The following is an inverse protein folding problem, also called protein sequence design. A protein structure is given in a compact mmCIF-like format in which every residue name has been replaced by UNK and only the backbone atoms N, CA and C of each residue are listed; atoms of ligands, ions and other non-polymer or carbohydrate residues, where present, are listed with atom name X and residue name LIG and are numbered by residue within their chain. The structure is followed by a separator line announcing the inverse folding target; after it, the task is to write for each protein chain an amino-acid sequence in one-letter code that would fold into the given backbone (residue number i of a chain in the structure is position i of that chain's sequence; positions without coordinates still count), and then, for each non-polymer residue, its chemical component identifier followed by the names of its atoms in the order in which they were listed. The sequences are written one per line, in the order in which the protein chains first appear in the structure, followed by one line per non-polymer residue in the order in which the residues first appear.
data_IF_059985835799
#
_entry.id   IF_059985835799
#
_cell.length_a   1.000
_cell.length_b   1.000
_cell.length_c   1.000
_cell.angle_alpha   90.00
_cell.angle_beta   90.00
_cell.angle_gamma   90.00
#
_symmetry.space_group_name_H-M   'P 1'
#
loop_
_entity.id
_entity.type
_entity.pdbx_description
1 polymer ?
#
# COMPACT_ATOMS: atom_id res chain seq x y z
N UNK A 1 -29.13 27.33 -44.87
CA UNK A 1 -28.66 26.59 -44.43
C UNK A 1 -26.75 26.13 -44.33
N UNK A 2 -26.67 25.67 -43.95
CA UNK A 2 -25.22 25.16 -43.63
C UNK A 2 -24.21 26.43 -42.98
N UNK A 3 -23.57 26.17 -41.76
CA UNK A 3 -22.96 24.73 -41.25
C UNK A 3 -22.07 25.50 -40.41
N UNK A 4 -22.60 24.96 -38.75
CA UNK A 4 -22.30 25.01 -37.24
C UNK A 4 -20.72 24.53 -37.33
N UNK A 5 -19.72 25.15 -37.79
CA UNK A 5 -18.40 24.42 -37.81
C UNK A 5 -17.83 24.52 -35.76
N UNK A 6 -18.56 23.97 -35.19
CA UNK A 6 -17.91 23.21 -33.89
C UNK A 6 -16.62 22.31 -33.80
N UNK A 7 -15.56 22.68 -34.02
CA UNK A 7 -14.29 22.10 -33.41
C UNK A 7 -14.35 21.42 -32.50
N UNK A 8 -15.22 20.09 -32.57
CA UNK A 8 -14.20 19.13 -31.51
C UNK A 8 -13.51 18.61 -31.44
N UNK A 9 -12.42 19.05 -30.30
CA UNK A 9 -11.03 18.59 -30.34
C UNK A 9 -11.66 17.26 -29.34
N UNK A 10 -11.59 16.36 -30.35
CA UNK A 10 -11.47 14.59 -30.02
C UNK A 10 -9.78 14.73 -29.10
N UNK A 11 -9.65 15.25 -28.08
CA UNK A 11 -8.53 14.10 -26.81
C UNK A 11 -9.36 13.43 -26.94
N UNK A 12 -8.99 11.85 -27.28
CA UNK A 12 -8.80 10.89 -26.96
C UNK A 12 -7.88 10.72 -26.43
N UNK A 13 -8.55 10.65 -25.03
CA UNK A 13 -7.64 10.34 -23.82
C UNK A 13 -7.59 9.16 -23.49
N UNK A 14 -6.78 8.42 -24.54
CA UNK A 14 -6.15 6.81 -24.89
C UNK A 14 -5.95 7.17 -23.32
N UNK A 15 -6.28 5.91 -22.47
CA UNK A 15 -6.23 5.62 -21.05
C UNK A 15 -4.62 5.77 -20.99
N UNK A 16 -4.13 6.40 -20.01
CA UNK A 16 -3.04 6.15 -19.41
C UNK A 16 -2.71 5.31 -18.27
N UNK A 17 -3.27 3.98 -19.20
CA UNK A 17 -2.61 2.74 -18.02
C UNK A 17 -1.21 3.31 -17.75
N UNK A 18 -0.29 4.06 -16.53
CA UNK A 18 0.60 3.62 -16.52
C UNK A 18 1.11 2.38 -16.02
N UNK A 19 1.55 1.42 -17.53
CA UNK A 19 1.85 -0.06 -16.78
C UNK A 19 3.38 0.73 -16.68
N UNK A 20 4.20 1.15 -16.02
CA UNK A 20 5.78 0.84 -15.89
C UNK A 20 6.22 -0.35 -15.08
N UNK A 21 5.92 -1.20 -16.06
CA UNK A 21 6.42 -2.55 -16.35
C UNK A 21 8.37 -2.79 -16.47
N UNK A 22 9.13 -1.37 -15.67
CA UNK A 22 9.99 -1.90 -16.00
C UNK A 22 10.68 -2.55 -14.60
N UNK A 23 11.42 -3.71 -15.02
CA UNK A 23 12.42 -4.52 -14.22
C UNK A 23 12.23 -5.81 -14.06
N UNK A 24 12.91 -7.09 -14.57
CA UNK A 24 13.34 -8.04 -14.08
C UNK A 24 12.74 -9.42 -15.01
N UNK A 25 13.31 -9.68 -16.50
CA UNK A 25 14.11 -10.90 -16.92
C UNK A 25 14.65 -11.76 -15.69
N UNK A 26 13.85 -12.82 -15.42
CA UNK A 26 14.64 -13.92 -14.63
C UNK A 26 14.75 -14.20 -12.94
N UNK A 27 14.05 -15.17 -12.60
CA UNK A 27 13.99 -15.47 -11.22
C UNK A 27 12.70 -16.23 -10.51
N UNK A 28 13.04 -17.16 -10.29
CA UNK A 28 11.87 -17.97 -8.92
C UNK A 28 12.24 -17.45 -8.13
N UNK A 29 10.97 -16.69 -7.48
CA UNK A 29 10.75 -16.55 -6.17
C UNK A 29 9.61 -16.36 -6.06
N UNK A 30 8.31 -16.30 -6.92
CA UNK A 30 6.90 -16.07 -6.12
C UNK A 30 6.80 -16.13 -4.82
N UNK A 31 7.39 -15.27 -3.76
CA UNK A 31 7.28 -14.73 -2.68
C UNK A 31 5.69 -14.23 -3.26
N UNK A 32 4.59 -14.55 -2.79
CA UNK A 32 3.53 -13.94 -2.97
C UNK A 32 3.05 -12.47 -2.20
N UNK A 33 3.08 -11.75 -3.80
CA UNK A 33 3.50 -9.95 -3.23
C UNK A 33 2.16 -9.67 -3.12
N UNK A 34 1.35 -9.34 -1.40
CA UNK A 34 0.47 -9.35 -1.43
C UNK A 34 0.06 -7.72 -1.59
N UNK A 35 -0.76 -7.42 -2.65
CA UNK A 35 -2.04 -5.90 -3.27
C UNK A 35 -0.53 -5.43 -4.26
N UNK A 36 1.27 -6.66 -4.76
CA UNK A 36 1.77 -6.17 -5.86
C UNK A 36 2.51 -4.88 -4.97
N UNK A 37 2.94 -4.77 -3.66
CA UNK A 37 3.51 -3.69 -3.02
C UNK A 37 5.04 -3.77 -2.60
N UNK A 38 5.99 -3.23 -2.53
CA UNK A 38 7.62 -3.55 -1.89
C UNK A 38 6.56 -3.72 -0.66
N UNK A 39 7.99 -4.14 0.70
CA UNK A 39 8.06 -4.18 1.54
C UNK A 39 7.57 -2.25 2.07
N UNK A 40 8.76 -1.54 1.77
CA UNK A 40 8.49 -0.16 1.73
C UNK A 40 7.19 -0.05 1.81
N UNK A 41 6.79 0.11 0.47
CA UNK A 41 4.93 0.43 0.25
C UNK A 41 4.54 -0.19 1.26
N UNK A 42 4.56 -1.18 1.30
CA UNK A 42 3.18 -1.74 2.42
C UNK A 42 3.58 -0.81 4.09
N UNK A 43 5.01 -0.62 4.08
CA UNK A 43 5.35 0.09 5.58
C UNK A 43 4.43 1.25 5.55
N UNK A 44 4.70 2.04 4.60
CA UNK A 44 3.97 3.91 4.00
C UNK A 44 2.53 3.24 4.55
N UNK A 45 1.96 2.55 3.89
CA UNK A 45 0.87 2.35 3.84
C UNK A 45 -0.41 2.08 5.15
N UNK A 46 0.96 1.35 5.95
CA UNK A 46 0.35 0.90 7.25
C UNK A 46 0.31 1.97 8.37
N UNK A 47 1.48 2.80 8.15
CA UNK A 47 1.46 4.24 8.68
C UNK A 47 0.57 5.04 8.43
N UNK A 48 0.50 5.47 7.36
CA UNK A 48 -1.05 6.52 6.87
C UNK A 48 -2.24 5.39 7.36
N UNK A 49 -2.70 4.84 7.41
CA UNK A 49 -3.95 4.28 8.14
C UNK A 49 -3.98 4.37 9.84
N UNK A 50 -2.63 3.89 10.70
CA UNK A 50 -2.44 4.14 11.87
C UNK A 50 -3.01 5.43 12.09
N UNK A 51 -2.45 6.52 11.38
CA UNK A 51 -2.38 8.09 11.52
C UNK A 51 -3.60 8.31 11.39
N UNK A 52 -4.64 8.24 10.39
CA UNK A 52 -6.27 7.97 9.81
C UNK A 52 -6.50 7.63 10.64
N UNK A 53 -6.92 6.35 11.48
CA UNK A 53 -7.30 5.95 12.70
C UNK A 53 -6.21 6.50 14.07
N UNK A 54 -6.18 7.71 14.06
CA UNK A 54 -5.77 8.75 14.97
C UNK A 54 -4.32 7.76 16.22
N UNK A 55 -3.76 6.66 15.58
CA UNK A 55 -3.35 5.99 16.90
C UNK A 55 -1.51 6.46 16.39
N UNK A 56 -0.59 6.02 17.57
CA UNK A 56 0.72 6.52 17.41
C UNK A 56 1.04 5.65 16.86
N UNK A 57 1.79 5.60 15.57
CA UNK A 57 3.02 4.79 14.67
C UNK A 57 4.18 4.89 15.05
N UNK A 58 5.09 4.02 14.22
CA UNK A 58 6.46 4.15 15.06
C UNK A 58 7.36 4.85 14.63
N UNK A 59 7.87 6.24 15.28
CA UNK A 59 8.77 6.80 14.46
C UNK A 59 9.86 6.69 13.74
N UNK A 60 10.48 5.65 14.07
CA UNK A 60 11.55 4.72 13.66
C UNK A 60 11.38 3.87 11.92
N UNK A 61 9.93 3.67 11.62
CA UNK A 61 9.85 2.36 10.78
C UNK A 61 9.52 1.10 12.01
N UNK A 62 8.98 0.19 10.54
CA UNK A 62 8.87 -1.11 10.78
C UNK A 62 10.37 -1.65 11.39
N UNK A 63 10.67 -2.43 12.37
CA UNK A 63 11.67 -3.55 12.89
C UNK A 63 11.68 -4.74 12.20
N UNK A 64 10.37 -5.08 11.51
CA UNK A 64 10.05 -6.14 10.75
C UNK A 64 8.97 -6.23 10.00
N UNK A 65 9.46 -6.53 8.37
CA UNK A 65 8.19 -6.25 7.22
C UNK A 65 8.05 -8.06 6.62
N UNK A 66 7.11 -8.54 6.60
CA UNK A 66 7.34 -10.22 5.89
C UNK A 66 5.45 -9.98 5.41
N UNK A 67 5.81 -11.26 4.74
CA UNK A 67 4.35 -11.60 4.07
C UNK A 67 3.71 -12.99 4.88
N UNK A 68 2.84 -12.57 5.35
CA UNK A 68 1.84 -14.40 5.93
C UNK A 68 1.10 -14.25 5.09
N UNK A 69 0.60 -15.18 4.28
CA UNK A 69 0.17 -15.51 3.03
C UNK A 69 -0.39 -14.56 2.60
N UNK A 70 -2.06 -13.49 2.23
CA UNK A 70 -2.43 -12.49 1.44
C UNK A 70 -2.07 -11.02 2.14
N UNK A 71 -1.53 -11.10 3.64
CA UNK A 71 -1.06 -9.96 4.19
C UNK A 71 0.38 -9.72 4.52
N UNK A 72 0.45 -8.22 5.04
CA UNK A 72 1.71 -7.80 5.79
C UNK A 72 1.64 -8.16 7.01
N UNK A 73 2.36 -8.83 7.58
CA UNK A 73 2.63 -8.79 8.74
C UNK A 73 3.83 -7.36 9.35
N UNK A 74 4.09 -6.67 10.07
CA UNK A 74 4.65 -5.18 10.40
C UNK A 74 4.68 -5.06 11.73
N UNK A 75 6.33 -5.32 12.27
CA UNK A 75 6.11 -5.31 13.78
C UNK A 75 7.61 -3.92 13.84
N UNK A 76 6.85 -3.32 14.85
CA UNK A 76 7.90 -2.33 15.80
C UNK A 76 7.96 -2.56 16.61
N UNK A 77 9.08 -1.48 17.68
CA UNK A 77 8.70 -0.80 19.18
C UNK A 77 8.22 0.15 19.15
N UNK A 78 7.66 0.69 19.96
CA UNK A 78 7.19 1.83 20.28
C UNK A 78 7.17 2.03 22.02
N UNK A 79 8.39 2.82 22.49
CA UNK A 79 8.31 2.73 23.98
C UNK A 79 9.07 1.40 24.45
N UNK A 80 8.63 0.44 25.36
CA UNK A 80 9.51 -0.52 25.87
C UNK A 80 8.46 -2.08 25.35
N UNK A 81 7.30 -1.54 24.61
CA UNK A 81 6.46 -2.49 23.65
C UNK A 81 6.52 -2.96 22.32
N UNK A 82 6.09 -3.73 21.67
CA UNK A 82 6.72 -4.20 20.57
C UNK A 82 5.16 -4.75 20.18
N UNK A 83 4.68 -3.87 19.11
CA UNK A 83 3.84 -3.62 18.17
C UNK A 83 3.64 -4.61 16.80
N UNK A 84 2.49 -4.97 16.47
CA UNK A 84 2.47 -5.88 15.39
C UNK A 84 1.09 -5.47 14.54
N UNK A 85 1.30 -4.95 13.31
CA UNK A 85 0.17 -5.06 12.28
C UNK A 85 -0.09 -5.82 11.40
N UNK A 86 -1.16 -6.06 10.80
CA UNK A 86 -1.31 -6.85 9.92
C UNK A 86 -2.10 -5.86 9.06
N UNK A 87 -1.51 -5.93 7.91
CA UNK A 87 -2.19 -5.17 6.82
C UNK A 87 -2.63 -6.21 5.43
N UNK A 88 -4.07 -5.67 5.67
CA UNK A 88 -4.61 -6.73 3.90
C UNK A 88 -4.65 -5.53 3.01
N UNK A 89 -3.81 -5.47 2.08
CA UNK A 89 -3.85 -4.44 1.02
C UNK A 89 -5.25 -4.80 0.08
N UNK A 90 -5.84 -6.03 0.24
CA UNK A 90 -7.19 -6.54 -0.91
C UNK A 90 -8.00 -5.28 -0.32
N UNK A 91 -8.52 -5.92 0.97
CA UNK A 91 -9.42 -5.01 2.04
C UNK A 91 -8.73 -3.07 2.17
N UNK A 92 -7.50 -2.82 1.99
CA UNK A 92 -7.10 -1.92 2.33
C UNK A 92 -7.09 -1.11 3.92
N UNK A 93 -7.10 -2.66 4.77
CA UNK A 93 -7.31 -2.70 5.86
C UNK A 93 -6.14 -3.04 7.62
N UNK A 94 -5.71 -2.02 8.17
CA UNK A 94 -4.95 -2.62 8.90
C UNK A 94 -4.97 -3.16 10.54
N UNK A 95 -5.24 -4.16 10.89
CA UNK A 95 -5.51 -4.84 12.36
C UNK A 95 -4.49 -4.87 13.28
N UNK A 96 -4.26 -4.03 13.98
CA UNK A 96 -3.19 -4.34 15.75
C UNK A 96 -3.32 -5.29 16.23
N UNK A 97 -2.35 -6.37 16.87
CA UNK A 97 -2.53 -7.18 17.96
C UNK A 97 -2.50 -6.82 19.49
N UNK A 98 -1.36 -5.37 19.01
CA UNK A 98 -0.95 -5.32 20.88
C UNK A 98 -1.78 -3.52 21.10
N UNK A 99 -2.39 -2.96 20.36
CA UNK A 99 -3.30 -2.37 21.29
C UNK A 99 -2.64 -0.91 21.49
N UNK A 100 -2.13 -0.17 20.61
CA UNK A 100 -1.70 1.32 20.55
C UNK A 100 -3.18 2.13 19.80
N UNK A 101 -4.03 1.45 18.58
CA UNK A 101 -5.16 1.26 18.47
C UNK A 101 -6.23 1.05 19.43
N UNK A 102 -6.19 1.32 20.39
CA UNK A 102 -7.67 0.93 21.10
C UNK A 102 -9.12 1.81 20.69
N UNK A 103 -9.27 1.42 19.32
CA UNK A 103 -10.57 1.37 18.74
C UNK A 103 -11.70 1.46 20.23
#
# INVERSE_FOLDING_TARGET
MRSKWIFFVLVGIASLTILVACGGDGGDDSTVNPGGLTEEQAGDRVKEIIKANGCDGPAGGYSSVKIVGDTWELVASIGLNSHTWIFDPTAGTVTESNGVCKT
#
